data_IF_695365019548
#
_entry.id   IF_695365019548
#
_cell.length_a   1.000
_cell.length_b   1.000
_cell.length_c   1.000
_cell.angle_alpha   90.00
_cell.angle_beta   90.00
_cell.angle_gamma   90.00
#
_symmetry.space_group_name_H-M   'P 1'
#
loop_
_entity.id
_entity.type
_entity.pdbx_description
1 polymer ?
#
# COMPACT_ATOMS: atom_id res chain seq x y z
N UNK A 1 0.72 -1.84 -17.79
CA UNK A 1 -0.18 -1.23 -17.20
C UNK A 1 0.33 -1.11 -15.98
N UNK A 2 0.33 0.11 -14.74
CA UNK A 2 0.76 0.16 -13.39
C UNK A 2 -0.57 0.56 -12.87
N UNK A 3 -0.57 0.25 -11.51
CA UNK A 3 -1.62 0.65 -10.65
C UNK A 3 -0.56 1.30 -9.42
N UNK A 4 -1.05 2.22 -9.26
CA UNK A 4 -0.52 3.19 -7.74
C UNK A 4 -1.83 3.88 -6.88
N UNK A 5 -1.43 3.68 -5.78
CA UNK A 5 -2.33 4.66 -4.38
C UNK A 5 -1.98 5.92 -3.57
N UNK A 6 -2.83 6.87 -3.45
CA UNK A 6 -2.36 7.85 -2.62
C UNK A 6 -3.40 7.65 -1.49
N UNK A 7 -3.22 8.20 -0.39
CA UNK A 7 -4.01 7.98 0.61
C UNK A 7 -3.52 7.75 2.42
N UNK A 8 -4.28 7.42 3.28
CA UNK A 8 -3.70 7.69 4.82
C UNK A 8 -3.66 6.19 5.22
N UNK A 9 -3.61 6.13 6.15
CA UNK A 9 -3.39 4.64 6.88
C UNK A 9 -3.72 3.28 6.58
N UNK A 10 -5.59 4.03 6.45
CA UNK A 10 -5.97 2.70 5.50
C UNK A 10 -5.74 1.79 4.31
N UNK A 11 -4.82 2.78 3.39
CA UNK A 11 -4.61 2.65 1.92
C UNK A 11 -3.12 2.14 2.23
N UNK A 12 -2.35 2.76 3.37
CA UNK A 12 -0.97 1.98 3.85
C UNK A 12 -1.30 0.33 4.68
N UNK A 13 -1.98 0.07 4.88
CA UNK A 13 -2.19 -0.94 5.55
C UNK A 13 -2.30 -1.18 7.13
N UNK A 14 -2.14 -0.05 7.48
CA UNK A 14 -1.86 -0.10 9.48
C UNK A 14 -2.27 -1.06 9.88
N UNK A 15 -1.96 -1.64 10.85
CA UNK A 15 -2.72 -2.52 11.51
C UNK A 15 -3.21 -3.74 10.85
N UNK A 16 -3.30 -4.15 9.56
CA UNK A 16 -3.89 -4.97 8.88
C UNK A 16 -4.03 -6.56 9.67
N UNK A 17 -3.07 -6.99 10.08
CA UNK A 17 -3.28 -8.15 10.88
C UNK A 17 -2.61 -8.16 11.99
N UNK A 18 -2.74 -6.66 12.90
CA UNK A 18 -2.30 -6.50 14.17
C UNK A 18 -3.26 -7.42 15.25
N UNK A 19 -2.44 -8.28 16.01
CA UNK A 19 -2.92 -9.18 16.99
C UNK A 19 -2.16 -8.54 18.34
N UNK A 20 -1.54 -7.58 18.41
CA UNK A 20 -1.04 -6.74 19.35
C UNK A 20 -0.77 -5.61 19.46
N UNK A 21 -0.99 -4.69 20.45
CA UNK A 21 -1.01 -3.05 20.22
C UNK A 21 0.64 -2.69 19.48
N UNK A 22 1.29 -3.51 19.68
CA UNK A 22 2.61 -2.83 19.04
C UNK A 22 2.41 -3.12 17.23
N UNK A 23 1.72 -4.31 16.67
CA UNK A 23 0.99 -4.57 15.50
C UNK A 23 0.46 -3.08 14.98
N UNK A 24 0.18 -2.50 15.74
CA UNK A 24 -1.06 -1.25 15.35
C UNK A 24 0.34 -0.35 14.90
N UNK A 25 1.33 -0.46 14.72
CA UNK A 25 2.21 0.53 14.46
C UNK A 25 3.18 -0.02 12.79
N UNK A 26 2.63 -1.43 12.60
CA UNK A 26 2.79 -1.61 11.61
C UNK A 26 2.03 -1.34 9.97
N UNK A 27 2.63 -0.97 9.23
CA UNK A 27 1.42 -0.25 7.85
C UNK A 27 2.16 -2.19 7.07
N UNK A 28 0.99 -2.90 6.49
CA UNK A 28 0.89 -4.19 6.38
C UNK A 28 0.49 -4.07 4.31
N UNK A 29 1.33 -3.07 4.00
CA UNK A 29 1.06 -2.58 2.63
C UNK A 29 0.83 -3.46 1.50
N UNK A 30 1.51 -5.01 1.86
CA UNK A 30 1.19 -5.76 0.82
C UNK A 30 -0.15 -6.85 0.53
N UNK A 31 -0.98 -6.62 2.10
CA UNK A 31 -2.80 -6.60 2.12
C UNK A 31 -3.52 -5.97 1.69
N UNK A 32 -2.57 -4.84 1.89
CA UNK A 32 -4.24 -3.35 1.36
C UNK A 32 -5.05 -3.32 0.50
N UNK A 33 -6.45 -4.01 1.10
CA UNK A 33 -7.42 -3.95 0.01
C UNK A 33 -7.40 -2.51 -1.45
N UNK A 34 -6.80 -1.79 -1.43
CA UNK A 34 -6.78 -0.79 -2.48
C UNK A 34 -5.45 -1.41 -3.61
N UNK A 35 -4.54 -1.26 -2.94
CA UNK A 35 -3.09 -1.58 -3.31
C UNK A 35 -2.12 -2.40 -2.97
N UNK A 36 -2.59 -3.60 -2.38
CA UNK A 36 -1.62 -4.49 -2.09
C UNK A 36 -1.39 -5.87 -2.80
N UNK A 37 -0.08 -6.36 -2.55
CA UNK A 37 -0.16 -7.59 -3.96
C UNK A 37 0.52 -8.80 -3.52
N UNK A 38 0.45 -9.05 -1.72
CA UNK A 38 1.42 -10.27 -1.34
C UNK A 38 0.20 -11.24 -1.91
N UNK A 39 1.09 -12.38 -2.18
CA UNK A 39 -0.02 -14.06 -2.45
C UNK A 39 -0.99 -13.46 -4.06
N UNK A 40 -2.18 -14.18 -3.88
CA UNK A 40 -3.07 -14.17 -4.77
C UNK A 40 -4.28 -14.06 -4.63
N UNK A 41 -5.31 -13.36 -5.50
CA UNK A 41 -6.60 -12.94 -5.20
C UNK A 41 -7.22 -14.05 -4.19
N UNK A 42 -7.20 -15.73 -4.37
CA UNK A 42 -7.78 -16.25 -3.49
C UNK A 42 -7.41 -16.07 -2.00
N UNK A 43 -6.01 -15.82 -1.64
CA UNK A 43 -5.50 -15.83 -0.25
C UNK A 43 -5.75 -14.49 -0.13
N UNK A 44 -5.60 -13.41 -0.69
CA UNK A 44 -5.76 -12.23 -0.72
C UNK A 44 -5.97 -11.45 -1.52
N UNK A 45 -7.72 -11.24 -0.73
CA UNK A 45 -8.60 -10.45 -1.81
C UNK A 45 -8.05 -8.74 -1.72
N UNK A 46 -7.30 -8.69 -2.97
CA UNK A 46 -7.40 -7.45 -3.39
C UNK A 46 -7.20 -6.27 -5.04
N UNK A 47 -7.71 -5.51 -4.98
CA UNK A 47 -7.78 -5.02 -6.18
C UNK A 47 -6.50 -5.50 -7.15
N UNK A 48 -5.30 -5.04 -7.00
CA UNK A 48 -4.22 -5.61 -7.62
C UNK A 48 -3.66 -7.09 -7.97
N UNK A 49 -4.42 -7.86 -7.15
CA UNK A 49 -4.57 -9.42 -7.13
C UNK A 49 -5.36 -9.68 -8.09
N UNK A 50 -6.63 -9.04 -8.13
CA UNK A 50 -7.58 -9.52 -8.99
C UNK A 50 -6.86 -8.78 -10.64
N UNK A 51 -6.69 -7.80 -10.41
CA UNK A 51 -6.50 -7.03 -11.96
C UNK A 51 -5.30 -7.83 -12.70
N UNK A 52 -3.81 -8.59 -11.50
CA UNK A 52 -3.08 -8.82 -12.37
C UNK A 52 -3.55 -10.19 -13.21
N UNK A 53 -4.62 -10.98 -12.23
CA UNK A 53 -5.26 -12.44 -13.07
C UNK A 53 -5.42 -12.34 -14.74
N UNK A 54 -5.45 -10.78 -14.90
CA UNK A 54 -5.72 -10.32 -16.48
C UNK A 54 -4.39 -9.66 -17.00
N UNK A 55 -4.16 -9.26 -16.38
CA UNK A 55 -2.54 -8.74 -16.45
C UNK A 55 -1.88 -9.11 -15.80
N UNK A 56 -0.88 -10.25 -15.85
CA UNK A 56 0.24 -10.62 -15.21
C UNK A 56 2.05 -9.68 -15.42
N UNK A 57 1.49 -8.71 -16.05
CA UNK A 57 2.81 -7.47 -16.19
C UNK A 57 1.89 -6.61 -15.13
N UNK A 58 1.16 -6.46 -14.12
CA UNK A 58 0.43 -4.99 -13.99
C UNK A 58 1.90 -4.90 -12.95
N UNK A 59 2.44 -3.61 -12.45
CA UNK A 59 3.63 -2.78 -11.98
C UNK A 59 2.61 -1.73 -10.62
N UNK A 60 3.59 -2.01 -9.81
CA UNK A 60 3.35 -0.69 -8.66
C UNK A 60 2.34 -1.36 -7.65
N UNK A 61 2.11 -2.07 -7.63
CA UNK A 61 1.26 -2.60 -5.99
C UNK A 61 2.56 -3.13 -4.98
N UNK A 62 2.09 -2.61 -3.74
CA UNK A 62 2.80 -2.63 -2.55
C UNK A 62 2.71 -4.75 -2.43
N UNK A 63 3.81 -4.57 -1.70
CA UNK A 63 3.99 -6.06 -1.06
C UNK A 63 5.03 -5.25 0.14
N UNK A 64 4.75 -6.87 1.17
CA UNK A 64 5.03 -7.12 2.81
C UNK A 64 5.08 -6.00 3.94
N UNK A 65 5.31 -5.45 4.91
CA UNK A 65 5.16 -5.24 5.88
C UNK A 65 5.99 -4.42 6.22
N UNK A 66 6.00 -2.26 6.24
CA UNK A 66 6.44 -1.43 7.01
C UNK A 66 6.38 -1.04 8.26
N UNK A 67 7.14 -0.30 8.93
CA UNK A 67 6.86 0.21 10.14
C UNK A 67 6.80 1.72 10.10
N UNK A 68 5.77 2.19 10.20
CA UNK A 68 5.43 3.87 10.41
C UNK A 68 6.71 4.80 10.60
N UNK A 69 7.16 4.38 11.53
CA UNK A 69 8.68 5.09 12.17
C UNK A 69 9.65 5.46 11.20
N UNK A 70 9.70 3.68 10.89
CA UNK A 70 11.25 3.86 9.93
C UNK A 70 10.95 4.23 8.18
N UNK A 71 10.15 3.47 7.99
CA UNK A 71 10.67 3.18 6.49
C UNK A 71 9.11 3.84 5.45
N UNK A 72 8.08 3.55 6.44
CA UNK A 72 6.59 4.67 5.89
C UNK A 72 5.88 4.35 4.54
N UNK A 73 6.31 5.23 3.79
CA UNK A 73 5.82 5.79 2.64
C UNK A 73 6.81 4.95 1.58
N UNK A 74 8.17 5.77 2.36
CA UNK A 74 9.22 5.21 1.46
C UNK A 74 9.77 4.26 1.27
N UNK A 75 9.34 2.84 1.87
CA UNK A 75 9.82 1.94 1.45
C UNK A 75 9.88 0.91 0.15
N UNK A 76 11.23 0.88 -0.21
CA UNK A 76 11.04 0.18 -1.66
C UNK A 76 10.12 -0.79 -2.24
N UNK A 77 9.02 -1.81 -1.35
CA UNK A 77 8.09 -2.35 -0.79
C UNK A 77 7.08 -1.94 -1.22
N UNK A 78 6.97 -0.66 -1.38
CA UNK A 78 5.71 0.16 -1.67
C UNK A 78 5.49 0.20 -3.23
N UNK A 79 6.62 0.40 -3.82
CA UNK A 79 6.09 0.80 -5.46
C UNK A 79 5.67 1.87 -5.10
N UNK A 80 4.28 1.87 -6.02
CA UNK A 80 3.60 3.19 -6.38
C UNK A 80 2.47 3.49 -5.25
N UNK A 81 2.11 2.79 -4.13
CA UNK A 81 1.54 3.40 -3.21
C UNK A 81 2.35 4.37 -1.81
N UNK A 82 2.17 5.50 -2.57
CA UNK A 82 2.40 6.90 -1.85
C UNK A 82 1.51 7.40 -0.47
N UNK A 83 0.42 6.79 0.03
CA UNK A 83 -0.25 6.80 1.08
C UNK A 83 0.95 6.82 2.01
N UNK A 84 0.01 7.81 3.06
CA UNK A 84 0.71 7.95 4.49
C UNK A 84 -0.15 7.83 5.58
N UNK A 85 0.13 7.19 6.64
CA UNK A 85 -0.43 7.11 7.87
C UNK A 85 -0.79 8.51 8.61
N UNK A 86 -1.61 9.16 8.92
CA UNK A 86 -2.15 10.64 9.47
C UNK A 86 -2.13 11.51 8.37
N UNK A 87 -1.88 11.20 7.31
CA UNK A 87 -2.34 12.21 6.09
C UNK A 87 -3.88 12.13 5.81
N UNK A 88 -4.56 13.07 5.04
CA UNK A 88 -6.06 13.76 5.25
C UNK A 88 -5.96 14.23 3.79
N UNK A 89 -7.07 14.55 3.61
CA UNK A 89 -7.23 15.39 1.86
C UNK A 89 -6.46 16.83 1.61
N UNK A 90 -6.04 17.33 3.09
CA UNK A 90 -4.79 18.42 3.04
C UNK A 90 -3.65 17.97 2.18
N UNK A 91 -3.61 16.47 2.18
CA UNK A 91 -1.72 16.47 1.60
C UNK A 91 -1.95 15.54 0.19
N UNK A 92 -3.59 15.12 0.08
CA UNK A 92 -3.85 14.42 -1.47
C UNK A 92 -2.58 15.17 -2.78
N UNK A 93 -2.78 16.75 -2.83
CA UNK A 93 -1.95 17.47 -3.97
C UNK A 93 -0.33 16.91 -3.73
N UNK A 94 -0.02 16.63 -2.45
CA UNK A 94 1.29 16.04 -2.38
C UNK A 94 1.47 15.21 -2.93
N UNK A 95 1.09 13.89 -2.23
CA UNK A 95 0.89 12.54 -2.76
C UNK A 95 0.84 12.60 -3.83
N UNK A 96 0.16 13.35 -4.91
CA UNK A 96 0.11 13.09 -6.36
C UNK A 96 0.96 13.64 -7.11
N UNK A 97 2.08 14.93 -6.62
CA UNK A 97 3.37 15.19 -7.00
C UNK A 97 4.36 13.94 -6.83
N UNK A 98 4.33 13.41 -5.90
CA UNK A 98 5.37 12.40 -5.30
C UNK A 98 4.78 11.47 -6.27
N UNK A 99 3.95 10.80 -6.51
CA UNK A 99 3.54 9.84 -7.23
C UNK A 99 3.90 9.93 -8.52
N UNK A 100 3.89 11.09 -8.87
CA UNK A 100 4.74 11.70 -10.56
C UNK A 100 5.73 11.41 -11.08
N UNK A 101 6.40 11.81 -9.69
CA UNK A 101 8.01 11.43 -9.60
C UNK A 101 8.67 10.22 -9.52
N UNK A 102 7.49 8.89 -9.06
CA UNK A 102 8.20 7.77 -9.10
C UNK A 102 8.30 7.05 -10.47
#
# INVERSE_FOLDING_TARGET
>A
KCIGAIGDSLTAGLGAHALTPVGLFLEYRGVSWSIGGDYTYSKVLSLPNILRQYNPELKGFSTKVTVIILNGQDAKNNHLNIAKSGDHSFHMPDQARLLMNR
#
